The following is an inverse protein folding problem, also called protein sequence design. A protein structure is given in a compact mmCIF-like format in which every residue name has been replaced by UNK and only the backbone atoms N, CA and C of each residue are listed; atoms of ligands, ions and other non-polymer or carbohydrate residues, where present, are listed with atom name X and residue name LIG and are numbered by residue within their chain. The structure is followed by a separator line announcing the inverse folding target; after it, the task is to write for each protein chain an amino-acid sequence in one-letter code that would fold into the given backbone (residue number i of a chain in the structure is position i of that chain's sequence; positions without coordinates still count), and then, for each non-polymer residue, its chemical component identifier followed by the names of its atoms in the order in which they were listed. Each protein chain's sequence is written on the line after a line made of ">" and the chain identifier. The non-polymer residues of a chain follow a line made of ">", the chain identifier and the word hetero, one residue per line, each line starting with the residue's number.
data_IF_686676877596
#
_entry.id   IF_686676877596
#
_cell.length_a   1.000
_cell.length_b   1.000
_cell.length_c   1.000
_cell.angle_alpha   90.00
_cell.angle_beta   90.00
_cell.angle_gamma   90.00
#
_symmetry.space_group_name_H-M   'P 1'
#
loop_
_entity.id
_entity.type
_entity.pdbx_description
1 polymer ?
#
# COMPACT_ATOMS: atom_id res chain seq x y z
N UNK A 1 -17.99 -10.26 17.75
CA UNK A 1 -18.28 -8.94 16.69
C UNK A 1 -17.92 -7.65 17.93
N UNK A 2 -17.17 -7.10 17.20
CA UNK A 2 -16.29 -5.48 17.97
C UNK A 2 -17.33 -4.50 17.30
N UNK A 3 -17.61 -3.54 17.94
CA UNK A 3 -18.17 -2.54 17.72
C UNK A 3 -17.89 -0.85 17.61
N UNK A 4 -17.65 -0.10 16.52
CA UNK A 4 -16.87 0.86 16.66
C UNK A 4 -18.03 2.40 16.44
N UNK A 5 -18.14 2.91 17.52
CA UNK A 5 -19.68 3.88 17.77
C UNK A 5 -20.55 3.71 16.78
N UNK A 6 -21.07 2.42 17.22
CA UNK A 6 -22.40 2.07 17.07
C UNK A 6 -22.29 1.17 15.32
N UNK A 7 -20.97 1.76 15.04
CA UNK A 7 -20.85 0.51 13.24
C UNK A 7 -20.58 -0.98 13.88
N UNK A 8 -21.10 -2.01 13.28
CA UNK A 8 -20.79 -3.39 13.23
C UNK A 8 -18.92 -3.11 12.67
N UNK A 9 -18.55 -4.05 13.47
CA UNK A 9 -17.10 -4.28 12.84
C UNK A 9 -16.71 -5.34 12.97
N UNK A 10 -15.58 -5.77 12.23
CA UNK A 10 -15.11 -7.34 11.48
C UNK A 10 -13.94 -7.29 11.21
N UNK A 11 -12.85 -8.05 11.31
CA UNK A 11 -11.57 -8.23 11.31
C UNK A 11 -11.31 -9.63 10.15
N UNK A 12 -10.61 -8.98 8.89
CA UNK A 12 -10.59 -10.20 8.25
C UNK A 12 -8.54 -10.46 8.07
N UNK A 13 -7.94 -11.63 8.39
CA UNK A 13 -7.05 -12.27 8.45
C UNK A 13 -6.55 -12.96 7.54
N UNK A 14 -5.20 -11.79 6.52
CA UNK A 14 -4.58 -13.33 5.48
C UNK A 14 -2.90 -13.49 5.89
N UNK A 15 -2.56 -14.39 5.56
CA UNK A 15 -1.11 -15.52 5.26
C UNK A 15 -0.55 -13.86 3.96
N UNK A 16 0.54 -13.78 3.73
CA UNK A 16 1.56 -13.53 2.54
C UNK A 16 1.14 -14.00 1.03
N UNK A 17 0.43 -14.73 0.99
CA UNK A 17 -0.32 -15.90 -0.17
C UNK A 17 -1.66 -15.68 -0.60
N UNK A 18 -2.44 -14.80 0.30
CA UNK A 18 -3.65 -14.27 0.04
C UNK A 18 -4.79 -15.57 1.23
N UNK A 19 -3.93 -16.98 1.70
CA UNK A 19 -4.82 -17.63 2.25
C UNK A 19 -5.47 -17.13 3.62
N UNK A 20 -6.63 -17.41 3.92
CA UNK A 20 -6.84 -16.90 5.28
C UNK A 20 -6.04 -17.23 6.76
N UNK A 21 -5.60 -16.74 7.61
CA UNK A 21 -4.71 -17.05 8.86
C UNK A 21 -5.66 -17.49 9.72
N UNK A 22 -5.63 -18.19 10.32
CA UNK A 22 -6.21 -19.05 10.93
C UNK A 22 -5.81 -19.21 12.28
N UNK A 23 -4.67 -18.55 12.76
CA UNK A 23 -3.47 -18.73 14.09
C UNK A 23 -4.45 -17.84 14.50
N UNK A 24 -5.09 -16.80 14.34
CA UNK A 24 -5.99 -15.80 15.35
C UNK A 24 -7.90 -16.14 15.26
N UNK A 25 -7.92 -17.43 14.77
CA UNK A 25 -9.24 -17.26 14.31
C UNK A 25 -9.45 -18.12 12.79
N UNK A 26 -11.00 -17.54 12.91
CA UNK A 26 -11.21 -18.16 11.63
C UNK A 26 -10.59 -17.36 10.05
N UNK A 27 -10.10 -16.25 10.45
CA UNK A 27 -9.42 -15.83 9.60
C UNK A 27 -10.49 -14.79 8.61
N UNK A 28 -11.73 -15.22 8.40
CA UNK A 28 -12.80 -14.25 7.97
C UNK A 28 -13.45 -13.54 8.76
N UNK A 29 -12.85 -13.40 10.23
CA UNK A 29 -13.77 -12.61 11.21
C UNK A 29 -14.98 -12.80 11.44
N UNK A 30 -15.52 -14.17 11.00
CA UNK A 30 -17.30 -14.35 10.62
C UNK A 30 -18.23 -13.78 9.81
N UNK A 31 -17.17 -12.78 8.75
CA UNK A 31 -18.06 -11.86 8.17
C UNK A 31 -18.97 -12.43 7.27
N UNK A 32 -18.77 -13.82 6.63
CA UNK A 32 -19.55 -14.61 5.76
C UNK A 32 -20.96 -14.82 6.64
N UNK A 33 -20.74 -14.97 7.49
CA UNK A 33 -21.60 -15.76 8.31
C UNK A 33 -22.74 -14.55 8.96
N UNK A 34 -22.51 -13.42 9.17
CA UNK A 34 -23.05 -12.33 9.34
C UNK A 34 -23.60 -11.60 8.34
N UNK A 35 -22.77 -11.70 7.32
CA UNK A 35 -23.83 -11.22 5.66
C UNK A 35 -25.00 -12.05 5.81
N UNK A 36 -24.93 -13.46 5.71
CA UNK A 36 -25.91 -14.46 5.24
C UNK A 36 -27.03 -14.34 6.24
N UNK A 37 -27.15 -13.62 7.36
CA UNK A 37 -27.89 -13.71 8.31
C UNK A 37 -29.03 -12.24 7.96
N UNK A 38 -28.33 -11.59 7.35
CA UNK A 38 -28.64 -10.43 6.59
C UNK A 38 -28.85 -8.94 7.72
N UNK A 39 -29.51 -7.86 7.30
CA UNK A 39 -29.21 -6.39 8.00
C UNK A 39 -28.13 -5.60 7.56
N UNK A 40 -26.84 -6.34 6.88
CA UNK A 40 -25.99 -5.50 6.05
C UNK A 40 -26.47 -5.14 4.84
N UNK A 41 -26.69 -3.84 4.28
CA UNK A 41 -26.68 -3.47 2.93
C UNK A 41 -25.63 -2.81 2.33
N UNK A 42 -24.64 -2.56 3.19
CA UNK A 42 -23.28 -1.76 2.75
C UNK A 42 -22.04 -2.07 4.11
N UNK A 43 -20.77 -2.16 2.90
CA UNK A 43 -19.82 -2.77 3.52
C UNK A 43 -18.78 -1.77 3.01
N UNK A 44 -18.08 -1.55 4.42
CA UNK A 44 -16.96 -0.58 3.95
C UNK A 44 -15.59 -1.29 4.77
N UNK A 45 -14.96 -1.67 3.44
CA UNK A 45 -13.66 -2.78 3.46
C UNK A 45 -12.67 -1.79 3.86
N UNK A 46 -11.65 -1.93 4.55
CA UNK A 46 -10.38 -0.49 4.92
C UNK A 46 -9.09 -1.57 4.90
N UNK A 47 -7.89 -1.47 4.09
CA UNK A 47 -6.95 -1.64 4.02
C UNK A 47 -5.84 -1.45 4.74
N UNK A 48 -4.92 -0.90 5.65
CA UNK A 48 -3.81 -0.59 5.97
C UNK A 48 -2.88 -0.77 4.92
N UNK A 49 -1.71 0.45 5.20
CA UNK A 49 -0.70 0.16 4.70
C UNK A 49 0.76 -0.32 5.06
N UNK A 50 1.79 -0.34 4.60
CA UNK A 50 3.00 -0.46 5.14
C UNK A 50 3.20 0.17 6.17
N UNK A 51 3.15 -0.91 7.22
CA UNK A 51 2.75 -0.09 8.95
C UNK A 51 2.95 -1.48 10.04
N UNK A 52 3.49 -0.69 10.84
CA UNK A 52 4.35 -1.66 12.55
C UNK A 52 3.76 -2.37 13.05
N UNK A 53 2.45 -2.90 13.08
CA UNK A 53 2.17 -4.26 12.90
C UNK A 53 0.38 -4.17 13.56
N UNK A 54 -0.50 -5.64 13.80
CA UNK A 54 -1.80 -5.69 14.04
C UNK A 54 -2.17 -4.17 14.46
N UNK A 55 -1.47 -3.72 15.72
CA UNK A 55 -2.16 -3.00 16.89
C UNK A 55 -1.84 -1.62 16.34
N UNK A 56 -1.23 -1.31 15.39
CA UNK A 56 -1.04 -0.01 15.28
C UNK A 56 -2.10 -0.33 13.53
N UNK A 57 -2.31 -1.45 12.81
CA UNK A 57 -3.73 -1.08 11.87
C UNK A 57 -5.18 -1.04 12.51
N UNK A 58 -5.30 -1.82 13.49
CA UNK A 58 -6.52 -1.31 14.39
C UNK A 58 -6.80 -0.33 14.98
N UNK A 59 -5.56 0.28 15.58
CA UNK A 59 -5.50 1.95 15.84
C UNK A 59 -6.13 2.91 14.27
N UNK A 60 -5.14 2.41 13.53
CA UNK A 60 -5.51 3.14 12.28
C UNK A 60 -7.66 2.92 11.83
N UNK A 61 -7.53 1.65 11.81
CA UNK A 61 -9.16 0.96 11.98
C UNK A 61 -10.18 1.66 13.39
N UNK A 62 -9.58 1.77 14.09
CA UNK A 62 -10.56 2.72 15.02
C UNK A 62 -10.49 3.65 14.66
N UNK A 63 -9.71 4.50 14.75
CA UNK A 63 -9.87 6.45 14.38
C UNK A 63 -10.91 6.72 12.75
N UNK A 64 -10.39 5.65 11.52
CA UNK A 64 -11.08 5.78 10.35
C UNK A 64 -12.56 5.53 10.41
N UNK A 65 -13.06 4.46 10.89
CA UNK A 65 -14.31 3.69 11.29
C UNK A 65 -15.16 5.01 12.23
N UNK A 66 -14.65 5.55 13.26
CA UNK A 66 -15.20 5.75 14.04
C UNK A 66 -15.92 7.18 13.53
N UNK A 67 -14.55 8.19 12.69
CA UNK A 67 -15.10 9.43 11.45
C UNK A 67 -16.32 8.74 10.41
N UNK A 68 -16.17 7.78 10.26
CA UNK A 68 -17.24 7.00 9.01
C UNK A 68 -18.26 6.86 9.81
N UNK A 69 -18.96 6.28 11.19
CA UNK A 69 -19.70 6.37 11.75
C UNK A 69 -20.56 7.52 12.05
N UNK A 70 -20.01 8.62 12.23
CA UNK A 70 -19.91 9.74 12.89
C UNK A 70 -20.81 10.74 11.45
N UNK A 71 -20.34 10.14 10.19
CA UNK A 71 -21.06 10.51 8.88
C UNK A 71 -21.93 9.73 7.72
N UNK A 72 -22.38 8.77 8.93
CA UNK A 72 -23.54 7.46 8.31
C UNK A 72 -24.84 7.75 8.41
N UNK A 73 -25.09 8.92 9.32
CA UNK A 73 -26.31 8.83 10.00
C UNK A 73 -27.75 7.86 10.13
N UNK A 74 -28.83 7.77 9.41
CA UNK A 74 -29.75 6.68 9.58
C UNK A 74 -29.14 5.44 8.90
N UNK A 75 -27.73 5.25 8.18
CA UNK A 75 -27.57 4.32 7.28
C UNK A 75 -26.64 2.97 8.22
N UNK A 76 -26.38 4.00 8.99
CA UNK A 76 -25.22 3.39 10.85
C UNK A 76 -25.66 2.06 10.91
N UNK A 77 -27.04 1.74 10.94
CA UNK A 77 -27.64 0.23 11.56
C UNK A 77 -27.51 -0.51 10.45
N UNK A 78 -27.36 -0.35 8.99
CA UNK A 78 -27.50 -1.40 8.00
C UNK A 78 -26.52 -0.96 7.52
N UNK A 79 -24.97 -0.50 7.88
CA UNK A 79 -24.05 -0.31 7.77
C UNK A 79 -22.74 -1.54 8.16
N UNK A 80 -21.96 -1.92 7.71
CA UNK A 80 -20.75 -2.88 8.64
C UNK A 80 -19.43 -1.91 8.02
N UNK A 81 -18.58 -2.67 9.08
CA UNK A 81 -16.87 -1.80 8.58
C UNK A 81 -16.34 -3.26 8.69
N UNK A 82 -14.95 -3.76 8.09
CA UNK A 82 -13.87 -4.41 7.82
C UNK A 82 -12.92 -3.99 7.67
N UNK A 83 -11.70 -4.33 8.42
CA UNK A 83 -10.75 -3.93 8.76
C UNK A 83 -10.01 -4.98 8.20
N UNK A 84 -8.93 -4.96 7.40
CA UNK A 84 -8.00 -5.84 6.52
C UNK A 84 -7.14 -6.06 7.05
N UNK A 85 -6.63 -7.64 7.75
CA UNK A 85 -5.12 -7.46 8.41
C UNK A 85 -4.29 -8.29 7.05
N UNK A 86 -3.43 -7.67 7.05
CA UNK A 86 -2.07 -8.69 6.35
C UNK A 86 -0.94 -8.83 6.82
N UNK A 87 0.43 -9.24 6.62
CA UNK A 87 1.66 -9.19 6.85
C UNK A 87 2.24 -8.19 5.96
N UNK A 88 2.35 -7.31 6.79
CA UNK A 88 2.94 -6.08 5.73
C UNK A 88 3.69 -5.57 7.57
N UNK A 89 5.26 -5.13 7.04
CA UNK A 89 5.62 -4.88 8.38
C UNK A 89 7.07 -3.40 7.83
N UNK A 90 6.40 -1.69 8.04
CA UNK A 90 7.41 -1.31 7.69
C UNK A 90 9.06 -1.12 8.29
N UNK A 91 9.58 -0.67 7.32
CA UNK A 91 10.84 -0.54 8.27
C UNK A 91 11.24 -0.14 9.27
N UNK A 92 11.77 -0.36 10.51
CA UNK A 92 11.82 0.14 11.98
C UNK A 92 12.18 1.46 11.99
N UNK A 93 13.33 2.09 11.08
CA UNK A 93 14.23 3.47 11.03
C UNK A 93 13.07 4.36 10.21
N UNK A 94 12.07 3.99 9.84
CA UNK A 94 11.20 4.86 8.52
C UNK A 94 10.52 5.28 9.42
N UNK A 95 10.08 4.94 10.53
CA UNK A 95 8.77 5.85 11.73
C UNK A 95 9.39 4.85 13.05
N UNK A 96 10.20 5.64 13.45
CA UNK A 96 11.30 5.39 14.82
C UNK A 96 10.22 5.94 16.05
N UNK A 97 9.27 6.98 16.00
CA UNK A 97 8.57 6.87 16.86
C UNK A 97 7.38 6.34 17.73
N UNK A 98 6.85 5.59 16.03
CA UNK A 98 5.89 4.30 16.14
C UNK A 98 6.49 2.59 16.30
N UNK A 99 7.45 3.10 16.17
CA UNK A 99 8.38 1.56 15.82
C UNK A 99 8.54 0.73 17.39
N UNK A 100 7.99 -0.62 17.77
CA UNK A 100 8.48 -1.48 18.77
C UNK A 100 9.72 -0.51 19.56
N UNK A 101 11.11 -1.32 18.83
CA UNK A 101 12.39 -1.31 19.33
C UNK A 101 13.18 -0.37 17.57
N UNK A 102 13.44 0.53 17.80
CA UNK A 102 14.29 1.39 16.67
C UNK A 102 15.91 0.61 16.88
N UNK A 103 15.75 -0.81 16.14
CA UNK A 103 17.14 -1.18 15.87
C UNK A 103 17.96 -0.57 15.65
N UNK A 104 19.09 -0.97 16.87
CA UNK A 104 20.70 -0.20 16.48
C UNK A 104 22.00 -1.08 16.24
N UNK A 105 21.57 -2.17 15.96
CA UNK A 105 22.49 -3.23 15.52
C UNK A 105 22.08 -4.26 14.35
N UNK A 106 22.73 -4.57 13.61
CA UNK A 106 22.40 -6.04 12.18
C UNK A 106 21.20 -6.97 13.34
N UNK A 107 21.65 -7.57 14.63
CA UNK A 107 20.77 -8.28 14.74
C UNK A 107 19.50 -7.85 15.25
N UNK A 108 19.54 -6.71 15.53
CA UNK A 108 18.38 -5.93 16.58
C UNK A 108 17.07 -5.64 15.13
N UNK A 109 17.51 -5.61 14.30
CA UNK A 109 17.04 -5.22 12.53
C UNK A 109 16.36 -6.89 11.74
N UNK A 110 17.20 -7.60 12.41
CA UNK A 110 16.62 -9.17 11.87
C UNK A 110 15.18 -9.34 12.71
N UNK A 111 15.55 -9.34 14.32
CA UNK A 111 14.47 -9.78 15.15
C UNK A 111 13.52 -8.83 14.32
N UNK A 112 13.64 -7.39 14.33
CA UNK A 112 12.25 -6.74 13.86
C UNK A 112 11.54 -6.87 12.67
N UNK A 113 12.46 -7.94 12.25
CA UNK A 113 11.93 -7.80 10.13
C UNK A 113 11.14 -8.93 10.18
N UNK A 114 11.86 -10.19 11.37
CA UNK A 114 10.93 -11.65 11.32
C UNK A 114 9.39 -11.81 10.85
N UNK A 115 8.80 -10.53 12.04
CA UNK A 115 7.18 -10.82 11.82
C UNK A 115 6.53 -10.91 10.16
N UNK A 116 7.41 -9.92 9.72
CA UNK A 116 7.07 -9.69 8.19
C UNK A 116 7.71 -10.97 7.01
N UNK A 117 8.60 -11.36 7.41
CA UNK A 117 9.72 -12.53 6.51
C UNK A 117 9.54 -14.30 7.50
N UNK A 118 8.35 -14.46 8.29
CA UNK A 118 8.38 -16.07 9.33
C UNK A 118 8.95 -16.82 8.39
N UNK A 119 9.06 -17.02 7.12
CA UNK A 119 10.07 -17.74 6.68
C UNK A 119 11.82 -18.15 6.36
N UNK A 120 12.00 -16.76 6.37
CA UNK A 120 13.57 -16.47 6.38
C UNK A 120 13.88 -15.86 7.39
N UNK A 121 13.60 -16.23 8.71
CA UNK A 121 14.27 -16.23 9.74
C UNK A 121 16.33 -16.43 9.96
N UNK A 122 16.40 -17.43 9.58
CA UNK A 122 17.45 -17.34 9.42
C UNK A 122 18.49 -16.91 8.39
N UNK A 123 18.33 -16.09 7.08
CA UNK A 123 18.40 -15.71 6.51
C UNK A 123 18.65 -14.14 6.88
N UNK A 124 17.51 -13.56 7.16
CA UNK A 124 17.29 -12.14 8.27
C UNK A 124 18.58 -12.35 9.22
N UNK A 125 18.75 -13.53 10.20
CA UNK A 125 19.74 -13.38 10.88
C UNK A 125 21.40 -13.35 10.28
N UNK A 126 21.41 -13.96 9.76
CA UNK A 126 22.77 -13.79 8.55
C UNK A 126 23.41 -12.58 8.35
N UNK A 127 21.89 -11.66 7.63
CA UNK A 127 21.85 -10.47 7.17
C UNK A 127 22.37 -9.58 8.33
N UNK A 128 22.12 -9.81 9.41
CA UNK A 128 22.21 -8.97 10.31
C UNK A 128 23.77 -8.83 11.32
N UNK A 129 24.14 -9.99 11.12
CA UNK A 129 25.70 -10.68 11.43
C UNK A 129 26.32 -9.78 10.37
N UNK A 130 25.96 -9.71 8.79
CA UNK A 130 26.92 -9.25 8.20
C UNK A 130 27.24 -7.26 8.77
N UNK A 131 25.94 -7.18 8.87
CA UNK A 131 25.66 -5.74 8.86
C UNK A 131 26.58 -5.07 10.38
N UNK A 132 26.19 -6.36 11.07
CA UNK A 132 27.50 -5.68 12.64
C UNK A 132 29.10 -6.47 12.27
N UNK A 133 29.42 -7.01 11.82
CA UNK A 133 30.70 -7.00 11.21
C UNK A 133 30.88 -6.55 10.31
N UNK A 134 30.72 -5.82 8.94
CA UNK A 134 31.07 -5.54 7.92
C UNK A 134 31.74 -6.18 7.99
N UNK A 135 32.37 -6.98 7.17
CA UNK A 135 33.18 -7.64 6.85
C UNK A 135 34.17 -6.84 5.54
N UNK A 136 35.57 -6.72 5.67
CA UNK A 136 35.99 -5.90 4.37
C UNK A 136 36.36 -6.79 3.00
N UNK A 137 35.58 -7.29 2.94
CA UNK A 137 35.59 -8.67 1.75
C UNK A 137 34.71 -8.82 0.51
N UNK A 138 34.20 -8.25 -0.41
CA UNK A 138 33.49 -8.51 -1.71
C UNK A 138 32.97 -9.64 -0.97
N UNK A 139 33.01 -10.68 -1.33
CA UNK A 139 32.64 -12.03 -1.11
C UNK A 139 31.21 -11.86 -0.17
N UNK A 140 31.55 -11.42 1.10
CA UNK A 140 30.47 -10.97 1.99
C UNK A 140 29.34 -10.17 1.66
N UNK A 141 29.91 -8.46 0.79
CA UNK A 141 29.08 -8.11 0.22
C UNK A 141 28.51 -8.90 -0.84
N UNK A 142 28.66 -9.69 -1.54
CA UNK A 142 28.05 -10.24 -2.20
C UNK A 142 27.04 -11.63 -1.90
N UNK A 143 27.43 -11.93 -0.63
CA UNK A 143 26.82 -12.75 0.04
C UNK A 143 25.44 -12.09 0.80
N UNK A 144 25.78 -10.96 1.45
CA UNK A 144 24.52 -9.80 1.78
C UNK A 144 23.12 -9.71 0.67
N UNK A 145 24.02 -8.95 -0.49
CA UNK A 145 23.20 -9.00 -1.75
C UNK A 145 22.15 -10.02 -2.05
N UNK A 146 22.73 -11.13 -2.09
CA UNK A 146 22.04 -12.41 -2.48
C UNK A 146 21.25 -13.00 -1.39
N UNK A 147 21.36 -12.77 -0.36
CA UNK A 147 20.18 -12.84 0.92
C UNK A 147 19.39 -12.07 0.66
N UNK A 148 19.40 -10.44 0.26
CA UNK A 148 18.66 -9.52 0.53
C UNK A 148 17.74 -9.86 -0.90
N UNK A 149 18.36 -9.83 -1.79
CA UNK A 149 17.15 -10.31 -3.11
C UNK A 149 16.38 -11.40 -2.99
N UNK A 150 17.00 -12.32 -2.09
CA UNK A 150 15.86 -13.45 -2.08
C UNK A 150 14.96 -13.18 -1.10
N UNK A 151 14.85 -12.19 -0.22
CA UNK A 151 13.65 -11.80 0.66
C UNK A 151 12.42 -11.11 -0.55
N UNK A 152 12.97 -11.20 -1.79
CA UNK A 152 11.82 -10.66 -2.46
C UNK A 152 11.07 -12.15 -3.37
N UNK A 153 9.99 -12.16 -2.70
CA UNK A 153 9.77 -14.17 -3.15
C UNK A 153 8.05 -14.37 -3.82
N UNK A 154 7.36 -12.64 -3.99
CA UNK A 154 6.87 -12.30 -4.71
C UNK A 154 6.83 -11.55 -6.08
N UNK A 155 6.27 -12.10 -7.13
CA UNK A 155 6.46 -11.47 -8.31
C UNK A 155 5.90 -10.07 -8.34
N UNK A 156 5.88 -9.14 -9.25
CA UNK A 156 5.93 -8.05 -9.67
C UNK A 156 4.29 -8.31 -10.69
N UNK A 157 3.03 -7.51 -10.53
CA UNK A 157 2.00 -8.06 -11.42
C UNK A 157 1.88 -7.10 -12.27
N UNK A 158 2.29 -5.65 -12.12
CA UNK A 158 2.01 -4.99 -13.20
C UNK A 158 3.01 -4.25 -13.57
N UNK A 159 3.05 -4.23 -15.18
CA UNK A 159 4.54 -3.87 -15.99
C UNK A 159 4.83 -2.45 -15.73
N UNK A 160 3.60 -1.74 -15.02
CA UNK A 160 4.53 -0.24 -14.77
C UNK A 160 5.52 -0.66 -13.25
N UNK A 161 5.26 -1.50 -12.76
CA UNK A 161 6.18 -2.11 -11.50
C UNK A 161 7.69 -2.87 -11.79
N UNK A 162 8.02 -2.93 -13.20
CA UNK A 162 9.28 -3.42 -13.20
C UNK A 162 10.59 -3.21 -12.82
N UNK A 163 10.65 -1.67 -12.64
CA UNK A 163 11.70 -0.95 -12.22
C UNK A 163 12.56 -1.90 -11.07
N UNK A 164 11.27 -2.59 -10.27
CA UNK A 164 12.17 -3.69 -9.39
C UNK A 164 13.04 -4.59 -9.85
N UNK A 165 12.79 -5.04 -10.90
CA UNK A 165 13.38 -6.47 -11.72
C UNK A 165 15.07 -5.83 -11.71
N UNK A 166 15.34 -4.54 -12.46
CA UNK A 166 16.71 -4.35 -12.56
C UNK A 166 17.40 -4.17 -11.08
N UNK A 167 16.85 -3.82 -10.20
CA UNK A 167 17.88 -3.85 -9.13
C UNK A 167 17.92 -5.53 -8.58
N UNK A 168 16.86 -6.12 -8.17
CA UNK A 168 17.23 -7.33 -8.24
C UNK A 168 18.05 -8.59 -8.92
N UNK A 169 18.45 -7.52 -9.98
CA UNK A 169 19.54 -8.23 -11.39
C UNK A 169 20.67 -7.53 -11.38
N UNK A 170 21.43 -6.04 -10.63
CA UNK A 170 22.32 -5.57 -10.36
C UNK A 170 23.23 -6.33 -10.12
N UNK A 171 24.21 -6.30 -10.37
CA UNK A 171 25.97 -5.97 -9.63
C UNK A 171 25.97 -5.63 -8.46
N UNK A 172 26.40 -6.13 -7.27
CA UNK A 172 26.37 -5.59 -5.84
C UNK A 172 27.03 -4.47 -5.71
N UNK A 173 28.05 -4.17 -6.48
CA UNK A 173 28.44 -2.72 -6.18
C UNK A 173 27.84 -1.46 -6.35
N UNK A 174 27.37 -1.40 -8.03
CA UNK A 174 26.06 -0.55 -8.37
C UNK A 174 24.72 -0.84 -7.33
N UNK A 175 24.15 -1.73 -6.86
CA UNK A 175 23.55 -1.40 -6.25
C UNK A 175 23.51 -1.05 -4.98
N UNK A 176 24.92 -1.30 -4.32
CA UNK A 176 24.84 -0.76 -2.91
C UNK A 176 25.46 1.02 -2.78
N UNK A 177 26.15 1.05 -4.08
CA UNK A 177 26.28 2.51 -4.24
C UNK A 177 25.19 3.30 -4.48
N UNK A 178 24.37 2.62 -5.34
CA UNK A 178 22.76 3.53 -5.56
C UNK A 178 21.93 3.55 -4.45
N UNK A 179 21.75 3.07 -3.62
CA UNK A 179 21.37 2.51 -2.32
C UNK A 179 21.90 3.73 -1.50
N UNK A 180 23.27 3.45 -1.51
CA UNK A 180 23.57 4.61 0.07
C UNK A 180 23.64 6.03 -0.61
N UNK A 181 23.53 6.28 -2.16
CA UNK A 181 23.16 7.42 -2.05
C UNK A 181 21.75 8.34 -2.01
N UNK A 182 21.05 6.99 -1.72
CA UNK A 182 19.75 7.47 -1.32
C UNK A 182 19.33 7.55 0.14
N UNK A 183 20.21 7.62 0.68
CA UNK A 183 20.15 7.01 2.33
C UNK A 183 19.69 8.70 2.90
N UNK A 184 18.31 8.65 3.70
CA UNK A 184 17.54 9.70 4.00
C UNK A 184 18.77 10.94 4.94
N UNK A 185 20.07 10.29 5.18
CA UNK A 185 21.12 10.51 6.50
C UNK A 185 22.39 10.50 6.04
N UNK A 186 22.47 10.31 4.25
CA UNK A 186 23.57 10.48 3.83
C UNK A 186 24.33 11.58 4.24
N UNK A 187 25.24 11.62 5.61
CA UNK A 187 26.18 12.60 5.76
C UNK A 187 27.57 12.66 4.70
N UNK A 188 27.97 13.56 4.27
CA UNK A 188 28.59 13.78 3.75
C UNK A 188 30.20 12.72 3.74
N UNK A 189 29.87 12.03 5.21
CA UNK A 189 30.86 10.72 5.83
C UNK A 189 30.62 9.42 4.87
N UNK A 190 29.37 9.49 4.18
CA UNK A 190 29.51 8.51 2.92
C UNK A 190 30.38 8.73 1.98
N UNK A 191 31.05 10.05 1.68
CA UNK A 191 31.77 10.26 0.80
C UNK A 191 33.46 10.18 1.60
N UNK A 192 33.41 9.34 2.41
CA UNK A 192 34.74 9.51 3.54
C UNK A 192 36.45 8.92 2.73
N UNK A 193 36.71 9.46 2.52
CA UNK A 193 38.35 9.26 1.86
C UNK A 193 39.01 8.46 3.22
N UNK A 194 38.47 6.91 2.90
CA UNK A 194 39.46 6.44 3.90
C UNK A 194 39.18 4.80 3.83
N UNK A 195 37.83 3.85 3.69
CA UNK A 195 37.44 2.65 3.48
C UNK A 195 36.62 2.31 2.49
N UNK A 196 36.69 2.17 1.54
CA UNK A 196 35.26 1.96 0.46
C UNK A 196 34.30 0.61 0.68
N UNK A 197 34.50 0.34 1.68
CA UNK A 197 33.48 -0.88 2.03
C UNK A 197 32.74 -0.34 3.51
N UNK A 198 32.95 0.97 4.18
CA UNK A 198 32.23 1.33 4.88
C UNK A 198 30.99 2.41 4.16
N UNK A 199 31.52 2.70 3.20
CA UNK A 199 30.53 3.35 2.12
C UNK A 199 29.48 2.27 1.72
N UNK A 200 29.91 1.10 1.01
CA UNK A 200 29.20 -0.02 0.94
C UNK A 200 28.30 -0.62 1.74
N UNK A 201 28.59 -0.96 2.96
CA UNK A 201 28.06 -1.62 4.44
C UNK A 201 26.91 -0.48 4.51
N UNK A 202 27.20 0.83 4.23
CA UNK A 202 25.88 1.59 4.48
C UNK A 202 24.85 1.39 3.39
N UNK A 203 25.35 1.37 2.54
CA UNK A 203 24.10 1.12 1.25
C UNK A 203 23.58 -0.11 1.54
N UNK A 204 24.46 -1.33 2.52
CA UNK A 204 23.71 -2.59 2.21
C UNK A 204 22.20 -2.33 2.96
N UNK A 205 22.62 -1.88 3.96
CA UNK A 205 21.20 -1.28 5.22
C UNK A 205 19.90 -1.27 4.24
N UNK A 206 20.17 -0.24 3.21
CA UNK A 206 19.35 0.27 2.22
C UNK A 206 18.39 -0.21 1.29
N UNK A 207 19.93 -1.57 1.18
CA UNK A 207 19.48 -2.20 -0.30
C UNK A 207 18.19 -3.14 0.83
N UNK A 208 18.32 -3.52 1.65
CA UNK A 208 17.52 -4.74 2.58
C UNK A 208 16.30 -3.87 2.79
N UNK A 209 16.09 -2.11 2.98
CA UNK A 209 15.01 -1.40 3.39
C UNK A 209 14.19 -1.48 2.04
N UNK A 210 15.18 -1.69 0.80
CA UNK A 210 14.05 -1.84 -0.61
C UNK A 210 13.84 -2.54 -1.07
N UNK A 211 14.69 -3.90 -0.61
CA UNK A 211 13.85 -5.17 -0.60
C UNK A 211 12.69 -5.81 -0.19
N UNK A 212 12.98 -5.05 1.07
CA UNK A 212 12.02 -5.24 2.12
C UNK A 212 10.39 -4.66 1.79
N UNK A 213 10.42 -3.35 1.25
CA UNK A 213 9.16 -2.26 0.69
C UNK A 213 8.77 -3.18 -0.14
N UNK A 214 9.58 -3.73 -1.58
CA UNK A 214 9.11 -4.32 -2.83
C UNK A 214 8.27 -5.78 -2.38
N UNK A 215 9.22 -6.36 -1.71
CA UNK A 215 7.96 -7.94 -0.84
C UNK A 215 6.99 -7.19 -0.85
N UNK A 216 6.81 -6.33 0.45
CA UNK A 216 5.56 -5.77 0.94
C UNK A 216 4.46 -5.12 -0.17
N UNK A 217 5.21 -4.90 -1.32
CA UNK A 217 4.30 -3.96 -2.70
C UNK A 217 3.96 -4.93 -3.33
N UNK A 218 4.50 -6.30 -3.71
CA UNK A 218 4.09 -7.29 -4.50
C UNK A 218 2.76 -8.24 -3.25
N UNK A 219 2.90 -8.03 -2.23
CA UNK A 219 1.97 -8.72 -1.39
C UNK A 219 1.17 -8.45 -1.02
N UNK A 220 0.91 -7.33 -0.94
CA UNK A 220 -0.14 -6.36 -0.87
C UNK A 220 -1.61 -7.14 -2.51
N UNK A 221 -0.86 -6.65 -3.59
CA UNK A 221 -1.49 -7.19 -4.80
C UNK A 221 -1.98 -8.81 -4.60
N UNK A 222 -0.91 -9.30 -3.96
CA UNK A 222 -1.14 -10.78 -3.78
C UNK A 222 -2.34 -11.00 -3.11
N UNK A 223 -2.01 -10.40 -1.77
CA UNK A 223 -3.16 -10.59 -0.96
C UNK A 223 -4.83 -10.11 -1.30
N UNK A 224 -4.73 -8.87 -1.99
CA UNK A 224 -5.89 -8.25 -2.62
C UNK A 224 -6.51 -9.29 -3.33
N UNK A 225 -5.81 -9.89 -4.42
CA UNK A 225 -6.30 -10.94 -5.72
C UNK A 225 -6.73 -11.85 -5.04
N UNK A 226 -5.63 -12.75 -4.39
CA UNK A 226 -6.12 -14.47 -3.89
C UNK A 226 -6.97 -14.02 -2.38
N UNK A 227 -6.86 -13.57 -1.54
CA UNK A 227 -7.58 -13.46 -0.35
C UNK A 227 -8.76 -12.49 -0.19
N UNK A 228 -8.93 -11.04 -0.30
CA UNK A 228 -9.72 -10.33 -0.35
C UNK A 228 -11.15 -10.56 -1.44
N UNK A 229 -10.36 -10.38 -2.47
CA UNK A 229 -11.63 -10.53 -3.88
C UNK A 229 -12.05 -12.12 -3.96
N UNK A 230 -11.65 -13.01 -3.62
CA UNK A 230 -12.59 -14.74 -3.33
C UNK A 230 -13.56 -14.07 -2.02
N UNK A 231 -13.39 -14.03 -0.82
CA UNK A 231 -13.64 -13.31 0.29
C UNK A 231 -14.89 -12.91 -0.44
N UNK A 232 -14.72 -11.57 -0.84
CA UNK A 232 -16.14 -10.87 -0.79
C UNK A 232 -16.78 -11.19 -1.83
N UNK A 233 -16.33 -11.84 -3.30
CA UNK A 233 -17.08 -12.86 -4.15
C UNK A 233 -17.70 -13.53 -3.28
N UNK A 234 -17.84 -14.85 -1.69
CA UNK A 234 -18.36 -15.34 -1.75
C UNK A 234 -19.70 -15.03 -0.81
N UNK A 235 -19.41 -13.68 -0.16
CA UNK A 235 -20.92 -12.79 0.50
C UNK A 235 -21.52 -12.67 -0.39
N UNK A 236 -23.12 -13.54 0.45
CA UNK A 236 -24.38 -13.33 0.06
C UNK A 236 -24.81 -13.85 1.16
N UNK A 237 -26.17 -12.53 0.89
CA UNK A 237 -27.26 -12.30 2.45
C UNK A 237 -28.77 -12.34 1.20
N UNK A 238 -29.66 -12.65 2.46
CA UNK A 238 -31.17 -12.75 1.90
C UNK A 238 -31.07 -12.12 1.18
N UNK A 239 -30.76 -10.68 0.78
CA UNK A 239 -31.29 -10.11 -0.89
C UNK A 239 -30.29 -9.53 -1.40
N UNK A 240 -29.51 -10.60 -1.26
CA UNK A 240 -28.08 -10.69 -2.07
C UNK A 240 -26.91 -9.81 -1.71
N UNK A 241 -25.75 -10.02 -2.24
CA UNK A 241 -24.39 -9.68 -2.06
C UNK A 241 -24.23 -8.03 -1.21
N UNK A 242 -23.88 -7.54 -0.02
CA UNK A 242 -23.75 -6.24 0.33
C UNK A 242 -23.09 -5.67 -1.09
N UNK A 243 -23.45 -3.70 -1.07
CA UNK A 243 -22.61 -3.34 -1.73
C UNK A 243 -21.51 -2.81 -0.78
N UNK A 244 -20.38 -3.37 -1.82
CA UNK A 244 -18.99 -2.90 -1.43
C UNK A 244 -18.30 -1.59 -1.52
N UNK A 245 -18.04 -1.31 -0.31
CA UNK A 245 -16.46 0.40 -0.65
C UNK A 245 -15.68 -0.41 0.03
N UNK A 246 -14.47 -0.44 -0.96
CA UNK A 246 -13.38 -0.41 -1.35
C UNK A 246 -12.30 0.84 -0.32
N UNK A 247 -11.69 0.60 0.45
CA UNK A 247 -10.97 1.84 0.94
C UNK A 247 -9.47 1.05 1.32
N UNK A 248 -8.45 1.83 1.13
CA UNK A 248 -6.91 1.55 1.43
C UNK A 248 -6.12 2.87 1.44
N UNK A 249 -5.01 2.55 2.27
CA UNK A 249 -4.40 3.52 2.24
C UNK A 249 -2.87 3.41 2.12
N UNK A 250 -2.01 3.76 1.30
CA UNK A 250 -0.57 3.82 1.17
C UNK A 250 -0.70 2.10 0.29
N UNK A 251 0.00 1.10 1.20
CA UNK A 251 0.22 -0.50 0.17
C UNK A 251 -1.43 -1.12 0.12
N UNK A 252 -2.01 -0.96 1.16
CA UNK A 252 -3.63 -1.13 1.30
C UNK A 252 -4.61 -0.79 0.26
N UNK A 253 -3.81 0.86 -0.61
CA UNK A 253 -4.50 0.89 -1.61
C UNK A 253 -4.64 -0.03 -3.10
N UNK A 254 -3.00 -0.65 -2.95
CA UNK A 254 -2.71 -1.53 -3.81
C UNK A 254 -3.75 -2.74 -3.80
N UNK A 255 -3.22 -3.49 -2.15
CA UNK A 255 -4.13 -4.29 -1.54
C UNK A 255 -5.63 -4.27 -2.35
N UNK A 256 -6.66 -3.19 -2.08
CA UNK A 256 -7.90 -3.34 -2.56
C UNK A 256 -8.09 -2.87 -4.23
N UNK A 257 -7.73 -2.50 -4.70
CA UNK A 257 -6.83 -2.27 -6.35
C UNK A 257 -7.29 -3.74 -6.42
N UNK A 258 -6.15 -4.34 -6.20
CA UNK A 258 -5.66 -5.71 -6.77
C UNK A 258 -7.13 -6.92 -6.44
N UNK A 259 -7.94 -6.32 -5.47
CA UNK A 259 -9.17 -7.19 -4.87
C UNK A 259 -9.88 -7.25 -5.80
N UNK A 260 -9.98 -5.90 -7.14
CA UNK A 260 -10.90 -6.29 -8.39
C UNK A 260 -10.56 -7.19 -8.80
N UNK A 261 -9.22 -7.49 -9.42
CA UNK A 261 -8.63 -8.77 -10.12
C UNK A 261 -9.18 -10.25 -9.48
N UNK A 262 -9.05 -10.13 -8.49
CA UNK A 262 -9.75 -11.43 -7.48
C UNK A 262 -11.25 -11.73 -7.82
N UNK A 263 -11.92 -10.82 -8.10
CA UNK A 263 -13.09 -10.99 -8.38
C UNK A 263 -13.58 -11.86 -9.64
N UNK A 264 -14.49 -12.45 -9.85
CA UNK A 264 -15.47 -13.72 -10.81
C UNK A 264 -15.22 -12.40 -12.18
N UNK A 265 -15.01 -12.71 -13.15
CA UNK A 265 -14.80 -12.29 -14.43
C UNK A 265 -16.21 -11.84 -14.97
N UNK A 266 -17.24 -12.40 -14.50
CA UNK A 266 -18.72 -11.74 -14.74
C UNK A 266 -19.37 -10.77 -13.98
N UNK A 267 -18.22 -10.08 -12.48
CA UNK A 267 -18.97 -9.15 -11.63
C UNK A 267 -18.12 -7.56 -12.26
N UNK A 268 -18.87 -7.43 -13.36
CA UNK A 268 -18.67 -6.01 -13.81
C UNK A 268 -19.75 -5.01 -14.14
N UNK A 269 -19.34 -3.83 -14.39
CA UNK A 269 -20.84 -3.05 -14.22
C UNK A 269 -21.66 -2.94 -13.04
N UNK A 270 -23.11 -2.78 -12.70
CA UNK A 270 -24.04 -3.22 -12.21
C UNK A 270 -24.22 -4.49 -11.99
N UNK A 271 -23.28 -5.50 -12.52
CA UNK A 271 -23.50 -7.01 -11.73
C UNK A 271 -22.01 -6.99 -10.67
N UNK A 272 -21.54 -5.83 -10.78
CA UNK A 272 -20.00 -6.08 -9.61
C UNK A 272 -20.96 -5.68 -8.15
N UNK A 273 -20.85 -6.30 -7.34
CA UNK A 273 -20.52 -6.17 -5.90
C UNK A 273 -20.00 -4.57 -5.38
N UNK A 274 -18.93 -4.68 -6.23
CA UNK A 274 -17.78 -3.22 -5.29
C UNK A 274 -18.63 -2.15 -6.03
N UNK A 275 -19.28 -0.90 -4.96
CA UNK A 275 -19.93 0.27 -5.08
C UNK A 275 -18.81 1.43 -5.63
N UNK A 276 -18.01 1.11 -4.57
CA UNK A 276 -16.80 2.34 -4.79
C UNK A 276 -15.30 1.79 -4.60
N UNK A 277 -14.42 2.96 -5.22
CA UNK A 277 -13.12 2.27 -4.21
C UNK A 277 -12.59 3.91 -4.41
N UNK A 278 -11.45 4.15 -3.29
CA UNK A 278 -11.24 4.91 -2.68
C UNK A 278 -9.85 4.57 -1.82
N UNK A 279 -9.05 5.17 -2.85
CA UNK A 279 -7.40 5.42 -2.85
C UNK A 279 -6.81 6.39 -1.75
N UNK A 280 -6.36 6.31 -0.49
CA UNK A 280 -6.07 7.05 0.39
C UNK A 280 -4.41 7.14 -0.15
N UNK A 281 -3.78 8.43 -0.61
CA UNK A 281 -2.41 8.09 -0.19
C UNK A 281 -1.70 7.31 -1.08
N UNK A 282 -2.13 6.60 -2.23
CA UNK A 282 -1.63 5.31 -2.67
C UNK A 282 -0.05 4.97 -3.17
N UNK A 283 0.57 4.31 -2.31
CA UNK A 283 1.74 3.56 -2.54
C UNK A 283 2.13 2.89 -3.52
N UNK A 284 1.25 3.16 -4.84
CA UNK A 284 1.74 2.43 -6.02
C UNK A 284 1.34 3.03 -7.12
N UNK A 285 1.88 2.57 -8.75
CA UNK A 285 1.83 3.37 -9.56
C UNK A 285 0.91 4.47 -9.91
N UNK A 286 0.61 5.21 -10.27
CA UNK A 286 -0.34 5.80 -10.69
C UNK A 286 -1.05 5.59 -12.47
N UNK A 287 -0.06 4.79 -13.05
CA UNK A 287 -0.72 3.54 -14.23
C UNK A 287 -1.38 2.68 -14.01
N UNK A 288 -1.52 2.15 -13.01
CA UNK A 288 -1.94 0.76 -12.36
C UNK A 288 -2.91 0.47 -13.45
N UNK A 289 -4.24 1.67 -13.46
CA UNK A 289 -5.30 1.58 -14.19
C UNK A 289 -5.53 2.26 -15.48
N UNK A 290 -4.24 2.47 -16.91
CA UNK A 290 -4.11 3.26 -17.73
C UNK A 290 -4.20 2.46 -18.89
N UNK A 291 -5.53 2.59 -19.14
CA UNK A 291 -5.41 1.72 -20.59
C UNK A 291 -4.66 1.92 -22.00
N UNK A 292 -3.57 2.80 -21.63
CA UNK A 292 -2.22 2.43 -22.28
C UNK A 292 -1.10 3.41 -21.49
N UNK A 293 -0.23 3.20 -21.55
CA UNK A 293 1.41 3.90 -20.49
C UNK A 293 1.70 4.95 -21.33
N UNK A 294 1.52 6.19 -21.13
CA UNK A 294 2.04 7.04 -21.59
C UNK A 294 3.66 7.26 -21.88
N UNK A 295 4.63 6.38 -21.43
CA UNK A 295 5.51 6.12 -22.16
C UNK A 295 6.11 5.19 -23.03
N UNK A 296 5.02 3.90 -23.24
CA UNK A 296 5.16 2.76 -24.04
C UNK A 296 3.30 2.70 -24.34
N UNK A 297 2.68 3.56 -25.01
CA UNK A 297 1.25 3.45 -25.26
C UNK A 297 1.04 1.68 -26.38
N UNK A 298 1.86 0.88 -26.05
CA UNK A 298 1.51 -0.46 -26.78
C UNK A 298 1.33 -1.40 -25.84
N UNK A 299 1.44 -0.69 -24.20
CA UNK A 299 1.46 -1.42 -23.34
C UNK A 299 0.42 -0.61 -22.23
N UNK A 300 -0.43 -1.46 -21.37
CA UNK A 300 -1.18 -0.50 -20.26
C UNK A 300 -0.87 -1.19 -18.78
N UNK A 301 -1.29 -0.49 -17.68
CA UNK A 301 -1.33 -1.06 -16.55
C UNK A 301 -1.85 -1.90 -15.96
N UNK A 302 -1.37 -2.70 -14.91
CA UNK A 302 -1.90 -4.12 -14.74
C UNK A 302 -3.44 -4.57 -14.01
N UNK A 303 -4.11 -2.92 -13.89
CA UNK A 303 -5.67 -3.24 -14.32
C UNK A 303 -6.18 -2.46 -14.70
N UNK A 304 -5.84 -2.14 -15.76
CA UNK A 304 -6.39 -1.78 -16.44
C UNK A 304 -7.74 -1.89 -17.14
N UNK A 305 -8.28 -3.27 -17.18
CA UNK A 305 -9.36 -3.81 -17.58
C UNK A 305 -10.17 -4.07 -15.93
N UNK A 306 -9.96 -3.75 -15.00
CA UNK A 306 -10.25 -4.09 -13.67
C UNK A 306 -11.45 -2.68 -13.18
N UNK A 307 -10.96 -1.70 -13.73
CA UNK A 307 -11.70 -1.19 -13.62
C UNK A 307 -13.30 -0.65 -13.87
N UNK A 308 -13.77 -1.72 -14.55
CA UNK A 308 -14.88 -1.99 -14.77
C UNK A 308 -15.94 -2.79 -13.94
N UNK A 309 -14.96 -3.37 -13.17
CA UNK A 309 -15.17 -4.17 -11.43
C UNK A 309 -15.95 -3.23 -10.39
N UNK A 310 -15.65 -2.03 -10.78
CA UNK A 310 -16.13 -0.65 -9.89
C UNK A 310 -17.45 -0.02 -10.73
N UNK A 311 -18.66 -0.72 -9.75
CA UNK A 311 -20.11 -0.18 -10.16
C UNK A 311 -19.85 1.10 -9.95
N UNK A 312 -19.48 2.63 -9.99
CA UNK A 312 -19.37 3.49 -9.50
C UNK A 312 -18.43 4.25 -9.32
N UNK A 313 -17.42 5.29 -8.42
CA UNK A 313 -16.69 6.21 -8.67
C UNK A 313 -14.95 5.22 -8.46
N UNK A 314 -14.33 5.68 -8.98
CA UNK A 314 -13.42 5.41 -8.51
C UNK A 314 -12.11 6.37 -7.77
N UNK A 315 -11.75 7.11 -6.28
CA UNK A 315 -11.35 7.83 -5.89
C UNK A 315 -9.71 8.01 -5.95
N UNK A 316 -9.11 8.78 -5.81
CA UNK A 316 -7.62 8.58 -5.73
C UNK A 316 -7.17 10.02 -4.79
N UNK A 317 -6.85 9.80 -2.96
CA UNK A 317 -6.53 11.50 -2.71
C UNK A 317 -5.03 11.58 -2.66
N UNK A 318 -4.64 13.00 -2.88
CA UNK A 318 -2.72 12.99 -3.15
C UNK A 318 -2.49 14.27 -2.81
N UNK A 319 -1.47 14.06 -2.02
CA UNK A 319 -0.90 15.38 -1.80
C UNK A 319 0.37 15.86 -1.98
N UNK A 320 1.34 16.64 -2.19
CA UNK A 320 2.58 17.19 -2.25
C UNK A 320 3.15 16.68 -1.17
N UNK A 321 2.33 17.16 -0.18
CA UNK A 321 3.19 16.72 1.26
C UNK A 321 3.49 15.46 1.62
N UNK A 322 2.97 14.34 1.00
CA UNK A 322 3.53 13.01 1.35
C UNK A 322 4.52 13.14 0.90
N UNK A 323 6.08 12.31 1.25
CA UNK A 323 6.80 12.02 0.74
C UNK A 323 7.58 10.98 0.64
N UNK A 324 6.93 10.06 1.33
CA UNK A 324 6.47 8.91 1.23
C UNK A 324 6.36 8.16 -0.17
N UNK A 325 5.28 8.75 -0.88
CA UNK A 325 4.97 8.46 -2.75
C UNK A 325 5.42 9.31 -3.18
N UNK A 326 6.18 10.67 -2.98
CA UNK A 326 6.02 11.79 -3.87
C UNK A 326 8.26 11.33 -3.86
N UNK A 327 8.27 10.85 -3.04
CA UNK A 327 10.60 10.47 -3.12
C UNK A 327 10.84 9.04 -3.15
N UNK A 328 10.11 8.19 -2.29
CA UNK A 328 11.18 7.05 -1.90
C UNK A 328 10.34 6.02 -3.30
N UNK A 329 9.34 6.20 -3.45
CA UNK A 329 8.25 5.46 -4.28
C UNK A 329 8.90 5.43 -5.94
N UNK A 330 9.60 6.42 -6.24
CA UNK A 330 10.31 6.89 -8.01
C UNK A 330 11.77 6.84 -7.26
N UNK A 331 12.12 6.63 -6.23
CA UNK A 331 13.95 6.66 -6.29
C UNK A 331 13.97 5.39 -6.29
N UNK A 332 13.06 4.42 -5.17
CA UNK A 332 13.20 3.21 -5.15
C UNK A 332 13.05 2.75 -6.64
N UNK A 333 12.38 3.26 -7.42
CA UNK A 333 12.09 2.58 -9.13
C UNK A 333 13.12 3.18 -9.83
N UNK A 334 13.64 4.15 -9.90
CA UNK A 334 15.31 4.75 -10.43
C UNK A 334 16.66 3.83 -10.22
N UNK A 335 16.39 3.09 -9.25
CA UNK A 335 17.48 2.56 -8.79
C UNK A 335 17.37 1.40 -10.22
N UNK A 336 16.58 1.31 -10.88
CA UNK A 336 16.55 0.10 -11.86
C UNK A 336 17.72 0.57 -13.50
N UNK A 337 18.16 1.82 -12.99
CA UNK A 337 19.09 2.80 -14.51
C UNK A 337 18.50 2.25 -16.19
N UNK A 338 18.06 3.83 -15.93
CA UNK A 338 18.18 4.15 -17.45
C UNK A 338 18.33 5.16 -17.98
N UNK A 339 19.34 5.37 -18.54
CA UNK A 339 20.91 6.42 -18.72
C UNK A 339 20.54 7.41 -19.67
N UNK A 340 18.85 7.62 -20.20
CA UNK A 340 18.71 8.79 -21.41
C UNK A 340 17.30 9.64 -20.84
N UNK A 341 16.92 9.17 -20.13
CA UNK A 341 15.64 10.40 -19.66
C UNK A 341 16.18 11.48 -18.29
N UNK A 342 15.36 12.59 -18.43
CA UNK A 342 15.89 13.63 -17.32
C UNK A 342 15.12 12.71 -16.06
N UNK A 343 15.53 13.25 -15.03
CA UNK A 343 15.58 13.57 -13.59
C UNK A 343 13.51 13.21 -13.44
N UNK A 344 13.37 14.63 -14.39
CA UNK A 344 11.85 14.93 -13.92
C UNK A 344 10.96 13.81 -14.67
N UNK A 345 11.26 13.33 -15.60
CA UNK A 345 10.62 12.11 -16.64
C UNK A 345 10.68 10.97 -15.46
N UNK A 346 11.93 10.38 -14.93
CA UNK A 346 12.21 9.30 -14.03
C UNK A 346 10.80 9.20 -13.72
N UNK A 347 11.11 10.78 -12.33
CA UNK A 347 10.37 10.67 -11.46
C UNK A 347 8.99 11.11 -11.58
N UNK A 348 8.26 10.76 -12.83
CA UNK A 348 6.77 10.71 -13.49
C UNK A 348 6.92 9.80 -13.56
N UNK A 349 7.41 9.17 -14.70
CA UNK A 349 6.94 7.33 -14.98
C UNK A 349 7.30 6.55 -13.74
N UNK A 350 8.23 6.79 -12.95
CA UNK A 350 7.91 6.00 -11.70
C UNK A 350 6.93 6.62 -10.21
N UNK A 351 6.11 7.39 -10.59
CA UNK A 351 5.52 8.43 -9.91
C UNK A 351 4.20 7.33 -9.56
N UNK A 352 4.03 7.68 -8.00
CA UNK A 352 2.79 6.90 -7.34
C UNK A 352 1.35 7.87 -6.40
N UNK A 353 0.72 7.02 -6.98
CA UNK A 353 -1.27 7.83 -6.95
C UNK A 353 -1.03 8.84 -5.87
N UNK A 354 -0.50 8.60 -4.69
CA UNK A 354 -1.24 9.15 -3.97
C UNK A 354 0.15 10.39 -3.93
N UNK A 355 1.04 11.06 -4.79
CA UNK A 355 1.33 12.31 -4.96
C UNK A 355 0.77 13.16 -5.74
N UNK A 356 0.52 12.42 -7.14
CA UNK A 356 -0.70 13.56 -8.30
C UNK A 356 -1.75 12.32 -8.68
N UNK A 357 -2.48 11.85 -8.17
CA UNK A 357 -3.56 11.27 -8.33
C UNK A 357 -3.29 10.22 -9.53
N UNK A 358 -4.48 9.70 -10.39
CA UNK A 358 -4.29 8.90 -11.48
C UNK A 358 -3.63 9.65 -12.75
N UNK A 359 -2.78 8.84 -13.38
CA UNK A 359 -2.19 9.47 -14.72
C UNK A 359 -2.75 8.91 -15.82
N UNK A 360 -3.76 8.73 -15.94
CA UNK A 360 -4.79 7.32 -17.22
C UNK A 360 -5.09 7.99 -18.33
N UNK A 361 -5.23 7.34 -19.08
CA UNK A 361 -6.81 7.65 -20.49
C UNK A 361 -7.40 6.40 -20.28
N UNK A 362 -9.02 7.01 -19.66
CA UNK A 362 -9.41 8.10 -19.60
C UNK A 362 -9.06 8.78 -18.88
N UNK A 363 -8.91 10.44 -18.94
CA UNK A 363 -8.26 11.09 -18.09
C UNK A 363 -9.05 11.28 -16.63
N UNK A 364 -8.82 11.45 -15.87
CA UNK A 364 -9.42 11.27 -14.73
C UNK A 364 -9.80 13.11 -14.12
N UNK A 365 -10.54 12.93 -13.66
CA UNK A 365 -11.53 14.44 -12.83
C UNK A 365 -10.44 14.76 -12.23
N UNK A 366 -10.03 15.73 -12.37
CA UNK A 366 -9.65 16.76 -10.95
C UNK A 366 -10.63 17.35 -9.95
N UNK A 367 -10.78 17.46 -8.70
CA UNK A 367 -11.81 17.68 -8.04
C UNK A 367 -10.70 18.31 -6.60
N UNK A 368 -11.08 19.00 -5.71
CA UNK A 368 -10.51 19.23 -4.63
C UNK A 368 -11.32 18.31 -3.35
N UNK A 369 -10.08 17.94 -2.45
CA UNK A 369 -10.90 17.49 -1.26
C UNK A 369 -11.75 18.27 -0.36
N UNK A 370 -13.09 18.12 -0.39
CA UNK A 370 -13.93 18.82 -0.08
C UNK A 370 -14.50 18.39 1.02
N UNK A 371 -15.14 20.02 2.31
CA UNK A 371 -15.15 19.58 3.78
C UNK A 371 -16.63 18.95 3.57
N UNK A 372 -16.52 18.16 4.66
CA UNK A 372 -17.96 17.42 5.11
C UNK A 372 -19.17 18.61 4.85
N UNK A 373 -20.44 17.83 3.72
CA UNK A 373 -21.90 18.68 3.75
C UNK A 373 -21.45 19.13 2.53
N UNK A 374 -20.21 19.41 2.36
CA UNK A 374 -20.34 19.78 0.83
C UNK A 374 -20.60 18.67 -0.61
N UNK A 375 -21.48 18.66 -1.10
CA UNK A 375 -21.33 17.18 -1.92
C UNK A 375 -20.48 17.31 -3.34
N UNK A 376 -20.47 15.98 -3.58
CA UNK A 376 -19.72 15.79 -4.52
C UNK A 376 -20.95 15.14 -5.83
N UNK A 377 -20.30 15.39 -7.21
CA UNK A 377 -21.03 14.77 -8.46
C UNK A 377 -20.48 13.60 -8.69
N UNK A 378 -20.23 12.65 -8.28
CA UNK A 378 -19.80 11.14 -8.91
C UNK A 378 -20.59 10.83 -10.10
N UNK A 379 -19.76 10.34 -10.69
CA UNK A 379 -20.54 9.35 -11.44
C UNK A 379 -19.88 8.05 -11.64
N UNK A 380 -21.00 6.86 -12.02
CA UNK A 380 -20.50 5.34 -12.29
C UNK A 380 -19.19 5.26 -13.19
N UNK A 381 -18.21 4.40 -12.80
CA UNK A 381 -17.19 4.49 -13.55
C UNK A 381 -16.02 5.55 -13.82
N UNK A 382 -16.19 6.69 -13.18
CA UNK A 382 -15.42 7.70 -13.59
C UNK A 382 -14.50 7.82 -12.67
N UNK A 383 -13.64 8.15 -13.14
CA UNK A 383 -12.12 8.51 -12.09
C UNK A 383 -11.83 10.02 -11.18
N UNK A 384 -11.38 10.24 -10.35
CA UNK A 384 -11.41 11.26 -9.72
C UNK A 384 -10.00 11.47 -8.89
N UNK A 385 -9.16 12.46 -9.22
CA UNK A 385 -7.94 12.48 -8.58
C UNK A 385 -8.56 13.63 -7.14
N UNK A 386 -8.57 13.62 -6.20
CA UNK A 386 -8.96 14.31 -5.06
C UNK A 386 -7.29 15.17 -4.65
N UNK A 387 -7.54 16.42 -4.85
CA UNK A 387 -6.30 17.46 -4.37
C UNK A 387 -6.45 17.42 -2.68
N UNK A 388 -5.57 16.62 -2.60
CA UNK A 388 -5.87 16.89 -0.57
C UNK A 388 -4.90 17.74 0.13
N UNK A 389 -4.13 18.64 -1.20
CA UNK A 389 -3.13 19.59 -0.58
C UNK A 389 -3.29 20.28 1.34
N UNK A 390 -4.32 20.64 0.98
CA UNK A 390 -5.10 21.42 2.20
C UNK A 390 -5.33 20.33 3.26
N UNK A 391 -5.70 19.60 3.27
CA UNK A 391 -5.98 18.57 4.37
C UNK A 391 -4.61 17.58 4.69
N UNK A 392 -4.18 17.12 3.81
CA UNK A 392 -2.76 15.96 3.89
C UNK A 392 -1.96 16.70 4.49
N UNK A 393 -1.46 17.68 5.25
CA UNK A 393 -0.54 18.07 5.15
C UNK A 393 0.21 18.79 6.45
N UNK A 394 -0.27 17.98 7.53
CA UNK A 394 0.19 18.18 8.94
C UNK A 394 1.17 16.35 9.37
N UNK A 395 1.78 16.73 10.39
CA UNK A 395 1.79 15.53 11.11
C UNK A 395 3.27 15.31 10.00
N UNK A 396 4.33 15.80 9.74
CA UNK A 396 4.78 15.23 8.96
C UNK A 396 6.58 14.62 9.43
N UNK A 397 6.75 13.26 9.29
CA UNK A 397 7.60 13.04 9.33
C UNK A 397 9.03 12.99 8.88
N UNK A 398 10.52 13.34 9.21
CA UNK A 398 11.09 13.92 8.16
C UNK A 398 11.30 12.37 6.82
N UNK A 399 10.96 11.12 7.02
CA UNK A 399 10.87 9.81 6.23
C UNK A 399 9.84 10.11 5.00
N UNK A 400 8.65 10.18 5.63
CA UNK A 400 6.99 10.00 5.19
C UNK A 400 6.40 11.05 4.78
N UNK A 401 6.48 12.55 4.91
CA UNK A 401 6.06 13.97 4.97
C UNK A 401 4.87 13.13 5.69
N UNK A 402 3.73 14.10 4.98
CA UNK A 402 2.28 13.61 5.83
C UNK A 402 1.94 12.72 5.24
N UNK A 403 2.01 11.63 5.04
CA UNK A 403 1.60 10.33 4.58
C UNK A 403 0.51 9.38 5.57
N UNK A 404 0.84 9.78 6.49
CA UNK A 404 0.08 9.34 7.53
C UNK A 404 -0.81 10.52 8.19
N UNK A 405 -0.65 11.35 7.70
CA UNK A 405 -2.35 12.30 7.87
C UNK A 405 -3.86 12.12 7.36
N UNK A 406 -3.61 10.87 7.34
CA UNK A 406 -5.13 11.10 6.64
C UNK A 406 -6.47 10.77 7.47
N UNK A 407 -6.50 10.51 8.98
CA UNK A 407 -7.17 10.92 9.87
C UNK A 407 -8.43 11.87 9.77
N UNK A 408 -9.17 12.50 8.38
CA UNK A 408 -9.70 13.71 8.33
C UNK A 408 -11.05 13.63 7.73
N UNK A 409 -11.99 13.97 8.58
CA UNK A 409 -13.64 13.67 8.46
C UNK A 409 -13.76 14.32 7.29
N UNK A 410 -12.91 14.88 5.66
CA UNK A 410 -12.99 15.28 4.52
C UNK A 410 -12.66 13.99 3.61
N UNK A 411 -11.64 13.35 4.41
CA UNK A 411 -11.29 11.99 3.70
C UNK A 411 -12.61 10.99 3.85
N UNK A 412 -13.54 10.64 4.89
CA UNK A 412 -14.37 9.62 4.85
C UNK A 412 -16.03 10.38 4.54
N UNK A 413 -16.08 11.81 4.31
CA UNK A 413 -16.78 12.72 3.43
C UNK A 413 -17.05 11.75 1.99
N UNK A 414 -15.46 11.94 1.30
CA UNK A 414 -15.28 11.81 -0.02
C UNK A 414 -16.05 10.08 -0.08
N UNK A 415 -16.05 9.67 1.05
CA UNK A 415 -15.85 7.68 0.98
C UNK A 415 -17.40 7.50 1.08
N UNK A 416 -17.88 8.11 2.21
CA UNK A 416 -19.74 8.36 2.07
C UNK A 416 -20.24 8.81 1.05
N UNK A 417 -19.81 10.11 0.61
CA UNK A 417 -20.00 10.30 -0.80
C UNK A 417 -19.93 9.56 -1.99
N UNK A 418 -18.98 8.82 -2.53
CA UNK A 418 -18.55 7.88 -3.03
C UNK A 418 -19.86 6.40 -3.01
N UNK A 419 -20.13 6.23 -1.76
CA UNK A 419 -21.30 5.17 -1.40
C UNK A 419 -22.44 5.67 -2.01
N UNK A 420 -23.02 7.00 -2.16
CA UNK A 420 -24.05 7.55 -2.31
C UNK A 420 -25.19 7.78 -1.18
N UNK A 421 -24.46 7.34 0.05
CA UNK A 421 -24.79 7.79 1.35
C UNK A 421 -24.61 9.36 2.29
N UNK A 422 -24.09 10.35 1.66
CA UNK A 422 -24.28 11.48 1.85
C UNK A 422 -25.19 12.08 1.83
N UNK A 423 -26.21 12.15 3.22
CA UNK A 423 -27.86 12.73 3.13
C UNK A 423 -27.59 14.06 3.27
#
# INVERSE_FOLDING_TARGET
>A
MTNINGLAYYEVDFNADGTPNTATGSGDGGLPAAVAKGGITDLFVLSHGWNNGVDSARDLYQAMFTLLADQLGTQLSSSAAVGVIWPSLLFPDDDPDNAPVVPSTGAQLAVALTPAFPQQQQQLATMGQLLDQQPQDPAALNQFHQLATGLVTTKPQGIEDTGEAALLTADTATAFGHAAAMAPHATTAAQGIGNPFTGLWSGAREVLRTMSYYEMKNRAGVVGQNGLGPLLASLSGPDGPPRIHLMGHSFGARLVSYTLAGLPANRTGSASPVKSLTLIQGAFSHFTFASSLMFDPSRAGGLADDGSRVDGPLLATFSAADRAVGWWYPAASMLAGQDSESAADLVFRWGAMGHDGYQQNPTPTPLLLAPQGKPYEFQPGGFYSLDANAVICANQSAFSGAHSDIRHPEVLWAVVSAAGLAG
#
